data_IF_657557375263
#
_entry.id   IF_657557375263
#
_cell.length_a   1.000
_cell.length_b   1.000
_cell.length_c   1.000
_cell.angle_alpha   90.00
_cell.angle_beta   90.00
_cell.angle_gamma   90.00
#
_symmetry.space_group_name_H-M   'P 1'
#
loop_
_entity.id
_entity.type
_entity.pdbx_description
1 polymer ?
#
# COMPACT_ATOMS: atom_id res chain seq x y z
N UNK A 1 5.37 24.98 16.33
CA UNK A 1 4.18 24.76 15.15
C UNK A 1 4.38 23.31 15.66
N UNK A 2 2.85 22.56 15.81
CA UNK A 2 3.19 21.15 15.68
C UNK A 2 3.62 20.52 14.83
N UNK A 3 4.20 19.57 14.78
CA UNK A 3 4.80 18.43 13.64
C UNK A 3 3.74 18.34 12.96
N UNK A 4 3.85 17.93 11.43
CA UNK A 4 3.20 17.86 10.30
C UNK A 4 2.76 16.58 10.38
N UNK A 5 4.09 15.56 10.64
CA UNK A 5 3.88 14.00 11.09
C UNK A 5 4.27 13.62 12.03
N UNK A 6 3.64 13.06 13.02
CA UNK A 6 3.80 12.18 14.08
C UNK A 6 3.00 10.95 14.81
N UNK A 7 3.89 9.86 14.64
CA UNK A 7 3.69 8.47 14.42
C UNK A 7 4.07 8.28 15.51
N UNK A 8 3.15 7.16 16.50
CA UNK A 8 3.60 6.19 17.27
C UNK A 8 4.24 5.33 16.64
N UNK A 9 4.72 4.53 17.51
CA UNK A 9 6.12 3.33 17.29
C UNK A 9 5.01 1.96 17.19
N UNK A 10 4.60 2.03 15.88
CA UNK A 10 3.54 0.89 15.07
C UNK A 10 4.15 -0.68 15.54
N UNK A 11 5.77 -1.05 15.27
CA UNK A 11 6.04 -2.23 15.98
C UNK A 11 5.55 -2.38 17.54
N UNK A 12 5.79 -1.72 18.47
CA UNK A 12 6.07 -1.42 19.79
C UNK A 12 4.46 -1.55 20.35
N UNK A 13 3.71 -0.96 19.62
CA UNK A 13 1.44 -0.77 19.88
C UNK A 13 1.47 -2.25 19.28
N UNK A 14 1.78 -3.03 18.23
CA UNK A 14 1.48 -4.23 17.66
C UNK A 14 2.20 -5.55 18.55
N UNK A 15 2.90 -5.01 19.48
CA UNK A 15 3.17 -6.76 20.53
C UNK A 15 1.58 -6.84 21.44
N UNK A 16 0.69 -5.72 21.74
CA UNK A 16 -0.19 -6.16 22.30
C UNK A 16 -1.48 -6.86 21.67
N UNK A 17 -2.17 -7.82 22.35
CA UNK A 17 -3.20 -8.51 21.96
C UNK A 17 -4.08 -7.18 21.99
N UNK A 18 -5.16 -7.67 20.92
CA UNK A 18 -6.26 -6.78 20.79
C UNK A 18 -5.87 -5.08 20.32
N UNK A 19 -4.60 -4.76 20.16
CA UNK A 19 -4.03 -3.55 19.90
C UNK A 19 -4.52 -2.68 18.59
N UNK A 20 -4.94 -1.67 18.09
CA UNK A 20 -5.25 -0.86 17.72
C UNK A 20 -4.56 0.02 17.11
N UNK A 21 -3.78 0.41 15.81
CA UNK A 21 -3.23 1.76 15.58
C UNK A 21 -3.79 1.68 14.08
N UNK A 22 -3.75 3.78 14.61
CA UNK A 22 -4.77 4.25 13.68
C UNK A 22 -4.04 5.51 12.98
N UNK A 23 -3.44 5.66 11.08
CA UNK A 23 -3.40 6.87 10.90
C UNK A 23 -4.69 7.95 10.47
N UNK A 24 -4.47 8.97 10.91
CA UNK A 24 -5.69 9.70 10.99
C UNK A 24 -4.90 11.04 10.28
N UNK A 25 -6.00 12.16 9.80
CA UNK A 25 -5.40 13.19 9.28
C UNK A 25 -6.27 14.33 10.55
N UNK A 26 -5.93 15.42 10.94
CA UNK A 26 -6.41 16.38 11.69
C UNK A 26 -6.37 17.69 11.45
N UNK A 27 -7.55 18.29 11.57
CA UNK A 27 -7.32 19.83 11.38
C UNK A 27 -7.27 20.50 12.21
N UNK A 28 -6.53 21.49 12.27
CA UNK A 28 -6.07 22.38 14.03
C UNK A 28 -7.00 23.51 13.32
N UNK A 29 -7.64 23.94 14.41
CA UNK A 29 -8.55 25.15 14.85
C UNK A 29 -8.01 26.13 15.73
N UNK A 30 -8.43 27.31 15.64
CA UNK A 30 -8.36 28.52 16.72
C UNK A 30 -8.66 27.72 18.05
N UNK A 31 -7.71 27.27 18.97
CA UNK A 31 -8.08 27.18 20.63
C UNK A 31 -7.78 28.54 21.24
N UNK A 32 -7.00 28.00 22.50
CA UNK A 32 -6.63 28.65 23.19
C UNK A 32 -5.40 30.28 22.73
N UNK A 33 -4.89 29.51 22.09
CA UNK A 33 -3.75 30.27 21.35
C UNK A 33 -4.18 30.67 20.06
N UNK A 34 -4.68 31.89 19.78
CA UNK A 34 -4.86 32.16 18.31
C UNK A 34 -3.66 33.00 17.72
N UNK A 35 -2.74 33.18 18.50
CA UNK A 35 -1.30 33.63 17.37
C UNK A 35 -0.69 32.73 16.92
N UNK A 36 -0.83 31.55 17.35
CA UNK A 36 0.16 30.13 16.68
C UNK A 36 -0.74 30.19 15.76
N UNK A 37 -2.39 30.05 15.60
CA UNK A 37 -2.87 29.38 14.90
C UNK A 37 -2.89 30.57 13.32
N UNK A 38 -3.09 31.84 13.80
CA UNK A 38 -2.95 32.84 12.94
C UNK A 38 -1.10 32.42 11.72
N UNK A 39 -0.57 32.33 12.62
CA UNK A 39 1.10 31.98 12.12
C UNK A 39 1.07 30.42 11.40
N UNK A 40 0.27 29.92 11.46
CA UNK A 40 0.08 28.62 11.08
C UNK A 40 -0.51 28.66 9.60
N UNK A 41 -1.91 29.46 9.13
CA UNK A 41 -2.41 29.85 8.44
C UNK A 41 -1.38 30.66 7.34
N UNK A 42 -0.58 31.68 7.87
CA UNK A 42 0.06 32.97 7.12
C UNK A 42 1.22 31.45 6.22
N UNK A 43 1.81 31.29 6.96
CA UNK A 43 2.59 30.07 6.89
C UNK A 43 1.93 28.79 5.82
N UNK A 44 1.28 28.52 5.90
CA UNK A 44 0.18 27.81 4.73
C UNK A 44 -0.32 28.21 4.05
N UNK A 45 -0.76 29.85 3.64
CA UNK A 45 -1.37 29.98 2.65
C UNK A 45 0.08 30.30 1.14
N UNK A 46 1.46 30.03 2.14
CA UNK A 46 2.17 29.83 0.97
C UNK A 46 2.39 28.66 0.09
N UNK A 47 1.63 28.09 -0.86
CA UNK A 47 1.26 26.95 -0.99
C UNK A 47 2.55 26.30 -2.40
N UNK A 48 2.90 27.43 -3.05
CA UNK A 48 4.12 27.24 -3.39
C UNK A 48 5.21 26.65 -2.97
N UNK A 49 5.86 26.87 -1.95
CA UNK A 49 6.87 26.47 -1.38
C UNK A 49 6.89 26.00 0.31
N UNK A 50 5.43 26.03 0.65
CA UNK A 50 5.07 25.57 1.94
C UNK A 50 4.05 24.50 1.59
N UNK A 51 4.30 23.14 2.41
CA UNK A 51 2.73 22.54 2.89
C UNK A 51 1.94 22.90 3.94
N UNK A 52 1.32 22.11 3.89
CA UNK A 52 -0.37 22.56 5.12
C UNK A 52 -0.06 22.22 6.08
N UNK A 53 0.25 23.25 6.69
CA UNK A 53 0.18 23.26 8.11
C UNK A 53 -0.54 23.15 9.13
N UNK A 54 -2.25 23.39 8.06
CA UNK A 54 -3.26 23.69 8.91
C UNK A 54 -4.07 22.08 9.35
N UNK A 55 -3.74 21.30 8.58
CA UNK A 55 -3.85 19.68 8.51
C UNK A 55 -2.86 18.98 8.85
N UNK A 56 -2.53 18.01 9.96
CA UNK A 56 -1.64 17.34 10.81
C UNK A 56 -2.04 15.53 10.48
N UNK A 57 -1.12 15.18 10.35
CA UNK A 57 -0.63 13.49 10.19
C UNK A 57 -0.88 13.27 11.16
N UNK A 58 -1.08 12.02 12.32
CA UNK A 58 -1.01 11.38 13.24
C UNK A 58 -0.69 9.64 13.29
N UNK A 59 0.31 8.64 13.60
CA UNK A 59 -0.07 7.47 13.28
C UNK A 59 -0.32 7.32 15.43
N UNK A 60 -1.44 6.39 15.68
CA UNK A 60 -1.65 7.13 17.20
C UNK A 60 -2.31 5.09 17.85
N UNK A 61 -1.58 4.90 18.40
CA UNK A 61 -1.69 3.60 19.50
C UNK A 61 -3.01 3.70 20.14
N UNK A 62 -4.35 3.64 19.16
CA UNK A 62 -5.54 3.91 20.49
C UNK A 62 -5.39 3.24 21.65
N UNK A 63 -4.57 1.70 21.40
CA UNK A 63 -4.87 1.31 23.32
C UNK A 63 -3.70 1.86 23.83
N UNK A 64 -2.94 2.28 23.67
CA UNK A 64 -1.96 2.91 24.83
C UNK A 64 -1.65 4.27 24.55
N UNK A 65 -2.24 5.05 23.78
CA UNK A 65 -2.27 6.58 23.85
C UNK A 65 -3.48 6.98 24.22
N UNK A 66 -4.92 6.49 23.75
CA UNK A 66 -5.77 6.74 24.03
C UNK A 66 -6.69 5.80 25.19
N UNK A 67 -5.83 5.07 25.94
CA UNK A 67 -6.16 4.28 27.12
C UNK A 67 -7.02 5.00 27.49
N UNK A 68 -6.52 6.54 28.45
CA UNK A 68 -8.21 7.09 28.99
C UNK A 68 -9.03 7.64 28.99
N UNK A 69 -9.27 7.69 27.35
CA UNK A 69 -10.47 7.87 26.68
C UNK A 69 -11.62 6.75 26.15
N UNK A 70 -10.81 5.30 26.10
CA UNK A 70 -11.59 4.09 26.26
C UNK A 70 -12.07 3.80 26.98
N UNK A 71 -11.63 4.04 28.76
CA UNK A 71 -12.36 3.83 29.74
C UNK A 71 -13.27 4.58 30.11
N UNK A 72 -13.19 6.04 29.77
CA UNK A 72 -14.47 6.57 30.00
C UNK A 72 -16.00 6.29 29.51
N UNK A 73 -15.52 6.01 28.06
CA UNK A 73 -16.95 5.48 27.33
C UNK A 73 -17.25 4.44 27.26
N UNK A 74 -17.01 3.80 28.38
CA UNK A 74 -17.40 2.08 28.92
C UNK A 74 -19.04 1.65 28.68
N UNK A 75 -19.45 2.03 27.36
CA UNK A 75 -20.95 1.53 28.00
C UNK A 75 -21.45 1.04 26.35
N UNK A 76 -20.97 1.08 24.75
CA UNK A 76 -20.77 0.85 23.92
C UNK A 76 -19.58 0.67 22.88
N UNK A 77 -19.35 -0.51 22.29
CA UNK A 77 -18.24 -0.46 20.82
C UNK A 77 -19.32 0.97 19.95
N UNK A 78 -18.60 1.97 20.56
CA UNK A 78 -19.45 3.18 20.07
C UNK A 78 -18.11 4.44 19.62
N UNK A 79 -18.26 4.40 17.96
CA UNK A 79 -17.64 5.15 17.18
C UNK A 79 -15.99 5.56 17.70
N UNK A 80 -14.85 4.61 17.44
CA UNK A 80 -13.74 4.83 17.45
C UNK A 80 -13.09 6.48 16.78
N UNK A 81 -13.84 6.75 15.77
CA UNK A 81 -13.95 8.40 15.37
C UNK A 81 -13.81 9.09 16.85
N UNK A 82 -14.80 8.60 17.57
CA UNK A 82 -15.30 10.28 18.82
C UNK A 82 -13.75 9.76 19.66
N UNK A 83 -13.75 8.86 19.88
CA UNK A 83 -12.62 8.40 20.86
C UNK A 83 -11.47 9.09 20.47
N UNK A 84 -11.01 8.93 19.11
CA UNK A 84 -10.02 9.49 18.62
C UNK A 84 -9.74 10.63 18.94
N UNK A 85 -11.07 11.60 17.94
CA UNK A 85 -10.95 13.36 18.51
C UNK A 85 -10.88 13.40 19.77
N UNK A 86 -11.44 12.97 20.42
CA UNK A 86 -11.39 13.49 22.06
C UNK A 86 -10.10 13.27 22.17
N UNK A 87 -9.27 11.79 22.41
CA UNK A 87 -7.78 12.24 22.71
C UNK A 87 -7.13 12.67 21.78
N UNK A 88 -7.02 12.92 20.38
CA UNK A 88 -6.20 13.91 19.83
C UNK A 88 -6.45 15.44 20.08
N UNK A 89 -7.90 16.09 20.10
CA UNK A 89 -8.15 17.23 20.58
C UNK A 89 -7.35 17.73 21.64
N UNK A 90 -7.30 16.49 23.02
CA UNK A 90 -6.70 16.98 24.26
C UNK A 90 -5.08 16.78 23.77
N UNK A 91 -4.44 15.88 23.34
CA UNK A 91 -3.11 16.25 22.90
C UNK A 91 -2.85 17.61 22.28
N UNK A 92 -3.53 17.74 21.27
CA UNK A 92 -3.07 19.04 20.54
C UNK A 92 -3.58 20.34 21.34
N UNK A 93 -4.49 20.30 22.06
CA UNK A 93 -4.75 21.44 23.33
C UNK A 93 -3.74 21.62 24.32
N UNK A 94 -3.52 20.12 24.78
CA UNK A 94 -2.46 20.44 25.95
C UNK A 94 -1.08 20.94 25.53
N UNK A 95 -0.84 20.29 24.32
CA UNK A 95 0.39 20.90 23.61
C UNK A 95 0.90 22.06 23.31
N UNK A 96 -0.26 22.67 22.62
CA UNK A 96 -0.16 23.98 21.96
C UNK A 96 -0.84 25.18 22.00
N UNK A 97 -2.11 24.56 22.99
CA UNK A 97 -3.21 25.45 23.01
C UNK A 97 -4.31 25.44 21.69
N UNK A 98 -4.15 24.66 20.72
CA UNK A 98 -5.24 24.57 19.73
C UNK A 98 -5.93 23.76 19.79
N UNK A 99 -7.10 23.51 19.24
CA UNK A 99 -8.32 22.62 18.73
C UNK A 99 -7.94 21.49 17.67
N UNK A 100 -7.91 20.67 17.87
CA UNK A 100 -7.66 19.52 16.66
C UNK A 100 -9.18 18.76 16.40
N UNK A 101 -9.48 19.11 15.51
CA UNK A 101 -10.71 17.97 14.60
C UNK A 101 -10.25 16.95 13.59
N UNK A 102 -10.76 15.96 14.47
CA UNK A 102 -11.13 14.75 13.57
C UNK A 102 -11.54 14.91 11.97
N UNK A 103 -10.30 15.07 10.64
CA UNK A 103 -10.88 15.29 9.47
C UNK A 103 -11.02 13.61 8.87
N UNK A 104 -10.17 12.63 8.67
CA UNK A 104 -10.20 11.39 8.16
C UNK A 104 -9.93 10.38 8.92
N UNK A 105 -10.01 9.54 8.93
CA UNK A 105 -9.32 7.92 9.24
C UNK A 105 -8.52 7.41 8.14
N UNK A 106 -7.51 7.35 7.62
CA UNK A 106 -6.74 6.85 6.38
C UNK A 106 -6.97 5.27 6.45
N UNK A 107 -6.59 4.87 7.66
CA UNK A 107 -6.96 3.27 8.05
C UNK A 107 -6.68 3.06 9.46
N UNK A 108 -6.93 1.90 10.25
CA UNK A 108 -6.72 1.49 11.26
C UNK A 108 -6.33 0.09 10.86
N UNK A 109 -5.19 -0.55 11.96
CA UNK A 109 -4.78 -1.67 11.95
C UNK A 109 -5.38 -1.89 13.19
N UNK A 110 -5.63 -3.63 13.28
CA UNK A 110 -6.04 -4.28 14.59
C UNK A 110 -4.59 -5.75 14.69
N UNK A 111 -4.34 -5.90 15.94
CA UNK A 111 -3.47 -7.16 15.37
C UNK A 111 -3.75 -7.91 15.56
N UNK A 112 -4.98 -8.19 15.80
CA UNK A 112 -5.80 -9.86 15.67
C UNK A 112 -6.93 -9.84 14.65
N UNK A 113 -6.49 -8.82 13.61
CA UNK A 113 -7.70 -8.43 12.62
C UNK A 113 -7.03 -9.63 11.36
N UNK A 114 -7.82 -10.92 10.81
CA UNK A 114 -7.95 -11.60 9.84
C UNK A 114 -7.89 -10.89 8.52
N UNK A 115 -6.99 -10.98 7.74
CA UNK A 115 -7.09 -10.34 6.65
C UNK A 115 -8.58 -10.88 5.62
N UNK A 116 -8.87 -9.70 5.75
CA UNK A 116 -10.66 -10.06 5.04
C UNK A 116 -10.57 -9.79 3.48
N UNK A 117 -10.16 -10.80 2.85
CA UNK A 117 -10.15 -11.38 1.54
C UNK A 117 -11.22 -10.38 1.11
N UNK A 118 -10.30 -9.21 -0.48
CA UNK A 118 -11.41 -8.18 -0.86
C UNK A 118 -11.79 -9.27 -2.02
N UNK A 119 -12.77 -8.74 -3.12
CA UNK A 119 -13.10 -8.69 -4.32
C UNK A 119 -11.42 -8.80 -5.56
N UNK A 120 -11.02 -7.88 -4.85
CA UNK A 120 -9.45 -7.75 -5.81
C UNK A 120 -8.52 -8.92 -5.82
N UNK A 121 -8.64 -9.28 -4.33
CA UNK A 121 -7.18 -10.56 -3.75
C UNK A 121 -8.01 -11.64 -4.93
N UNK A 122 -9.34 -11.63 -4.80
CA UNK A 122 -10.11 -13.27 -5.70
C UNK A 122 -9.94 -12.67 -6.94
N UNK A 123 -10.37 -11.90 -7.90
CA UNK A 123 -9.39 -11.62 -9.07
C UNK A 123 -8.29 -11.94 -9.52
N UNK A 124 -7.45 -11.38 -8.46
CA UNK A 124 -5.78 -11.05 -8.90
C UNK A 124 -5.85 -13.14 -8.56
N UNK A 125 -5.91 -13.92 -7.95
CA UNK A 125 -6.09 -15.10 -7.22
C UNK A 125 -6.48 -16.04 -8.77
N UNK A 126 -7.33 -15.77 -9.21
CA UNK A 126 -8.23 -16.02 -10.55
C UNK A 126 -6.72 -15.90 -11.49
N UNK A 127 -7.10 -14.77 -11.86
CA UNK A 127 -5.57 -14.41 -13.10
C UNK A 127 -4.69 -15.40 -12.69
N UNK A 128 -3.98 -15.31 -11.98
CA UNK A 128 -2.64 -16.35 -11.69
C UNK A 128 -3.14 -17.67 -11.87
N UNK A 129 -4.34 -18.36 -11.36
CA UNK A 129 -4.85 -19.36 -11.65
C UNK A 129 -4.82 -19.72 -13.23
N UNK A 130 -5.56 -18.93 -14.32
CA UNK A 130 -5.67 -19.09 -15.22
C UNK A 130 -4.12 -18.60 -16.05
N UNK A 131 -3.22 -18.14 -15.47
CA UNK A 131 -1.90 -18.13 -16.28
C UNK A 131 -1.05 -19.20 -15.87
N UNK A 132 -1.09 -19.68 -14.92
CA UNK A 132 -0.84 -21.29 -14.46
C UNK A 132 -0.86 -22.25 -14.94
N UNK A 133 -2.53 -22.51 -15.36
CA UNK A 133 -3.21 -23.33 -15.87
C UNK A 133 -2.55 -23.17 -17.75
N UNK A 134 -2.99 -22.20 -18.07
CA UNK A 134 -1.84 -21.91 -19.44
C UNK A 134 -0.71 -22.28 -20.00
N UNK A 135 0.11 -21.85 -18.78
CA UNK A 135 1.97 -22.18 -18.55
C UNK A 135 2.17 -24.12 -18.67
N UNK A 136 1.08 -24.31 -17.61
CA UNK A 136 0.86 -25.99 -17.27
C UNK A 136 0.62 -26.74 -18.97
N UNK A 137 -0.37 -26.27 -19.53
CA UNK A 137 -1.01 -26.80 -20.64
C UNK A 137 -0.41 -27.00 -22.11
N UNK A 138 0.07 -25.37 -22.18
CA UNK A 138 1.03 -25.48 -23.08
C UNK A 138 2.32 -26.06 -23.06
N UNK A 139 3.30 -26.35 -21.61
CA UNK A 139 4.41 -27.04 -21.41
C UNK A 139 3.63 -28.64 -21.28
N UNK A 140 3.08 -28.91 -20.93
CA UNK A 140 2.67 -30.18 -21.15
C UNK A 140 2.50 -30.90 -22.70
N UNK A 141 1.65 -30.04 -23.41
CA UNK A 141 1.51 -30.08 -25.34
C UNK A 141 3.13 -29.99 -25.49
N UNK A 142 3.68 -29.45 -25.21
CA UNK A 142 5.22 -29.35 -25.93
C UNK A 142 5.67 -30.45 -25.84
N UNK A 143 5.58 -30.91 -24.48
CA UNK A 143 6.29 -32.34 -23.94
C UNK A 143 6.22 -33.62 -24.61
N UNK A 144 4.75 -34.08 -24.77
CA UNK A 144 4.46 -34.80 -25.33
C UNK A 144 3.70 -34.95 -26.91
N UNK A 145 3.64 -33.53 -27.67
CA UNK A 145 3.32 -33.75 -28.99
C UNK A 145 4.78 -33.28 -29.83
N UNK A 146 5.93 -32.64 -29.29
CA UNK A 146 6.65 -32.18 -29.50
C UNK A 146 7.86 -32.89 -29.71
N UNK A 147 7.88 -34.02 -29.13
CA UNK A 147 9.05 -34.90 -28.87
C UNK A 147 9.89 -35.37 -29.81
N UNK A 148 8.81 -35.54 -31.32
CA UNK A 148 9.03 -36.09 -32.46
C UNK A 148 8.86 -35.07 -33.47
N UNK A 149 10.31 -34.70 -33.97
CA UNK A 149 10.56 -33.69 -34.82
C UNK A 149 9.09 -33.72 -36.24
N UNK A 150 8.84 -32.94 -36.62
CA UNK A 150 8.16 -32.70 -37.97
C UNK A 150 6.54 -32.02 -37.93
N UNK A 151 5.91 -32.26 -36.54
CA UNK A 151 4.86 -31.43 -36.58
C UNK A 151 4.77 -30.11 -36.11
N UNK A 152 3.79 -29.04 -36.68
CA UNK A 152 4.03 -27.46 -36.51
C UNK A 152 2.56 -28.01 -35.50
N UNK A 153 2.85 -28.08 -34.60
CA UNK A 153 1.84 -27.88 -32.99
C UNK A 153 0.79 -26.88 -33.50
N UNK A 154 0.29 -26.88 -32.30
CA UNK A 154 -0.87 -24.96 -32.50
C UNK A 154 -0.21 -24.53 -32.25
N UNK A 155 0.21 -23.40 -32.58
CA UNK A 155 0.84 -22.58 -32.33
C UNK A 155 0.57 -21.09 -31.43
N UNK A 156 -1.00 -21.44 -30.79
CA UNK A 156 -1.49 -20.88 -29.58
C UNK A 156 -1.31 -21.25 -28.60
N UNK A 157 -0.93 -22.83 -28.46
CA UNK A 157 -0.47 -23.36 -27.37
C UNK A 157 0.82 -23.11 -27.12
N UNK A 158 1.90 -23.84 -27.97
CA UNK A 158 2.74 -23.10 -27.51
C UNK A 158 3.66 -21.86 -26.91
N UNK A 159 2.99 -20.97 -27.70
CA UNK A 159 2.74 -19.43 -27.11
C UNK A 159 2.82 -19.40 -25.73
N UNK A 160 2.37 -20.53 -24.92
CA UNK A 160 2.46 -20.44 -23.47
C UNK A 160 3.56 -21.83 -22.89
N UNK A 161 4.19 -22.15 -23.32
CA UNK A 161 5.22 -23.38 -23.54
C UNK A 161 6.40 -22.52 -22.85
N UNK A 162 7.00 -23.09 -21.45
CA UNK A 162 7.53 -22.41 -20.82
C UNK A 162 9.33 -22.82 -21.49
N UNK A 163 9.29 -24.08 -21.63
CA UNK A 163 10.38 -24.64 -22.45
C UNK A 163 10.59 -24.11 -23.56
N UNK A 164 9.89 -24.09 -24.65
CA UNK A 164 10.32 -22.89 -26.11
C UNK A 164 10.16 -21.14 -25.57
N UNK A 165 9.32 -20.99 -24.54
CA UNK A 165 9.89 -19.38 -24.44
C UNK A 165 11.48 -19.11 -24.40
N UNK A 166 11.53 -20.46 -22.97
CA UNK A 166 12.78 -20.33 -22.47
C UNK A 166 14.19 -20.18 -23.53
N UNK A 167 14.02 -21.38 -24.65
CA UNK A 167 14.63 -21.28 -25.90
C UNK A 167 15.07 -19.91 -26.15
N UNK A 168 13.85 -19.89 -26.80
CA UNK A 168 13.68 -18.32 -27.38
C UNK A 168 14.23 -17.34 -26.80
N UNK A 169 14.24 -16.71 -25.55
CA UNK A 169 14.82 -15.99 -24.93
C UNK A 169 16.47 -16.24 -24.12
N UNK A 170 17.16 -17.21 -24.03
CA UNK A 170 18.25 -17.58 -24.23
C UNK A 170 19.38 -18.19 -25.24
N UNK A 171 18.29 -17.41 -26.53
CA UNK A 171 18.83 -18.01 -27.68
C UNK A 171 19.68 -16.92 -28.09
N UNK A 172 20.29 -16.63 -28.84
CA UNK A 172 21.91 -16.28 -29.30
C UNK A 172 21.09 -15.82 -30.50
N UNK A 173 21.40 -14.19 -30.30
CA UNK A 173 20.93 -13.24 -31.64
C UNK A 173 21.64 -14.03 -32.94
N UNK A 174 22.79 -14.66 -32.93
CA UNK A 174 23.42 -15.41 -33.80
C UNK A 174 22.66 -16.23 -34.11
N UNK A 175 21.66 -17.56 -33.42
CA UNK A 175 21.11 -18.41 -33.89
C UNK A 175 19.51 -18.63 -34.05
N UNK A 176 19.22 -16.83 -33.99
CA UNK A 176 17.81 -17.23 -34.19
C UNK A 176 17.39 -17.05 -35.71
N UNK A 177 16.58 -17.76 -36.20
CA UNK A 177 16.30 -17.09 -37.83
C UNK A 177 15.29 -16.62 -38.14
N UNK A 178 14.83 -15.38 -37.16
CA UNK A 178 13.92 -14.25 -37.78
C UNK A 178 14.46 -13.32 -38.13
N UNK A 179 14.25 -12.26 -39.02
CA UNK A 179 14.91 -10.89 -39.61
C UNK A 179 14.82 -10.33 -38.67
N UNK A 180 13.76 -9.97 -37.85
CA UNK A 180 14.20 -8.63 -36.81
C UNK A 180 14.92 -8.91 -35.58
N UNK A 181 15.81 -10.08 -35.26
CA UNK A 181 16.51 -10.20 -34.35
C UNK A 181 17.48 -10.25 -35.18
N UNK A 182 17.92 -10.17 -35.99
CA UNK A 182 19.45 -10.10 -37.07
C UNK A 182 19.76 -8.77 -37.04
N UNK A 183 18.68 -7.66 -37.14
CA UNK A 183 18.81 -6.61 -36.84
C UNK A 183 19.27 -5.51 -35.79
N UNK A 184 19.12 -6.09 -34.55
CA UNK A 184 19.39 -6.57 -33.14
C UNK A 184 20.47 -6.74 -33.35
N UNK A 185 21.50 -7.54 -34.11
CA UNK A 185 23.20 -8.34 -33.80
C UNK A 185 23.79 -7.13 -33.83
N UNK A 186 23.98 -5.75 -34.51
CA UNK A 186 24.63 -4.41 -34.51
C UNK A 186 24.68 -3.84 -33.20
N UNK A 187 23.70 -3.97 -31.90
CA UNK A 187 23.62 -4.00 -30.90
C UNK A 187 24.68 -4.65 -29.54
N UNK A 188 24.83 -6.16 -30.32
CA UNK A 188 25.37 -6.60 -29.15
C UNK A 188 26.38 -6.77 -29.63
N UNK A 189 27.35 -6.07 -30.65
CA UNK A 189 28.85 -5.98 -31.20
C UNK A 189 29.70 -5.15 -30.30
N UNK A 190 29.13 -4.16 -29.20
CA UNK A 190 29.89 -2.99 -28.88
C UNK A 190 30.35 -3.70 -27.58
N UNK A 191 31.69 -4.67 -27.42
CA UNK A 191 32.45 -5.03 -26.55
C UNK A 191 33.77 -3.90 -26.90
#
# INVERSE_FOLDING_TARGET
MPPLYAMDNYETCMIYPGATYCVINVDLQAGSNKDLMRMIQEYSDHTMKHFNHTQIHRGVCVTSTCKDFLENNTKNEMDLDKVLEACLNNSVHTGYGLEGRLSDIQYCYKKDETLEIDSSDIIMAVVYLVLILLNAVGSLYDVICCNQKEKLGNPYLLAFSLRKNWTRLTASSSNSKEPRLERLKLFNGLR
#
